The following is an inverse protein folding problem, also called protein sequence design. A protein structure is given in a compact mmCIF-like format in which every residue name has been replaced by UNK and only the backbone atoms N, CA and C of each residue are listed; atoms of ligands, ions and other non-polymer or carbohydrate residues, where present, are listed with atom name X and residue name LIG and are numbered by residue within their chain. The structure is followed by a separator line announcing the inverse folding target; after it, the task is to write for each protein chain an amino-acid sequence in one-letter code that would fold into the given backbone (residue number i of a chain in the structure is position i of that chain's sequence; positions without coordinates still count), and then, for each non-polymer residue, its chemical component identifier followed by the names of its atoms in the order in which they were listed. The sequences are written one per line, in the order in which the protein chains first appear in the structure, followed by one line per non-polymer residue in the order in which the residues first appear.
data_IF_511553108823
#
_entry.id   IF_511553108823
#
_cell.length_a   1.000
_cell.length_b   1.000
_cell.length_c   1.000
_cell.angle_alpha   90.00
_cell.angle_beta   90.00
_cell.angle_gamma   90.00
#
_symmetry.space_group_name_H-M   'P 1'
#
loop_
_entity.id
_entity.type
_entity.pdbx_description
1 polymer ?
#
# COMPACT_ATOMS: atom_id res chain seq x y z
N UNK A 1 -15.02 -3.04 9.64
CA UNK A 1 -14.35 -3.04 8.51
C UNK A 1 -12.97 -1.94 8.78
N UNK A 2 -11.81 -2.58 8.36
CA UNK A 2 -10.95 -1.47 9.06
C UNK A 2 -10.80 -0.22 8.38
N UNK A 3 -10.04 1.11 8.62
CA UNK A 3 -9.77 2.22 8.02
C UNK A 3 -8.57 1.97 7.51
N UNK A 4 -8.75 2.70 5.98
CA UNK A 4 -7.46 2.77 5.40
C UNK A 4 -6.96 4.16 5.50
N UNK A 5 -5.42 3.77 6.10
CA UNK A 5 -4.63 4.99 6.50
C UNK A 5 -3.41 5.55 5.03
N UNK A 6 -3.68 6.85 4.45
CA UNK A 6 -2.63 6.85 3.76
C UNK A 6 -1.75 7.96 4.62
N UNK A 7 0.01 6.71 4.01
CA UNK A 7 0.75 7.43 4.60
C UNK A 7 1.73 8.65 3.41
N UNK A 8 2.29 9.93 3.93
CA UNK A 8 2.94 10.60 2.91
C UNK A 8 2.02 11.11 2.11
N UNK A 9 2.39 10.90 0.59
CA UNK A 9 1.57 12.01 -0.62
C UNK A 9 0.95 10.63 -1.05
N UNK A 10 0.37 9.34 -0.29
CA UNK A 10 0.04 7.88 -0.99
C UNK A 10 -1.26 8.26 -1.92
N UNK A 11 -2.52 8.65 -0.86
CA UNK A 11 -3.62 9.33 -1.25
C UNK A 11 -3.54 10.55 -2.61
N UNK A 12 -2.79 11.74 -2.56
CA UNK A 12 -2.44 12.37 -3.65
C UNK A 12 -2.38 11.53 -4.89
N UNK A 13 -1.10 10.99 -4.59
CA UNK A 13 -0.84 9.99 -5.49
C UNK A 13 -1.88 9.35 -6.25
N UNK A 14 -2.72 8.66 -5.59
CA UNK A 14 -3.22 7.66 -5.87
C UNK A 14 -4.49 8.29 -7.16
N UNK A 15 -5.18 9.59 -6.18
CA UNK A 15 -6.34 10.18 -6.92
C UNK A 15 -5.37 10.71 -8.07
N UNK A 16 -4.80 10.70 -8.64
CA UNK A 16 -4.03 11.18 -9.65
C UNK A 16 -3.90 9.96 -10.79
N UNK A 17 -4.40 9.06 -10.36
CA UNK A 17 -4.80 7.82 -11.36
C UNK A 17 -5.87 7.84 -12.13
N UNK A 18 -5.93 7.39 -13.42
CA UNK A 18 -7.22 7.04 -14.32
C UNK A 18 -8.04 6.16 -13.58
N UNK A 19 -9.21 6.85 -13.70
CA UNK A 19 -10.44 6.14 -12.81
C UNK A 19 -10.45 4.83 -13.08
N UNK A 20 -10.13 4.06 -13.87
CA UNK A 20 -10.15 2.53 -14.33
C UNK A 20 -9.13 2.21 -13.31
N UNK A 21 -8.21 2.77 -12.93
CA UNK A 21 -6.81 2.34 -12.24
C UNK A 21 -7.22 2.22 -10.56
N UNK A 22 -7.62 3.57 -10.37
CA UNK A 22 -8.39 3.91 -8.76
C UNK A 22 -9.40 2.65 -8.35
N UNK A 23 -10.55 2.31 -9.23
CA UNK A 23 -11.32 1.70 -9.11
C UNK A 23 -10.87 -0.13 -8.55
N UNK A 24 -9.73 -0.47 -9.48
CA UNK A 24 -8.74 -1.70 -9.38
C UNK A 24 -8.36 -1.73 -8.08
N UNK A 25 -7.73 -0.39 -8.12
CA UNK A 25 -6.86 -0.93 -6.46
C UNK A 25 -7.37 -0.42 -5.43
N UNK A 26 -8.87 0.43 -5.74
CA UNK A 26 -10.09 0.92 -4.20
C UNK A 26 -10.34 -0.35 -4.12
N UNK A 27 -10.69 -1.36 -4.76
CA UNK A 27 -11.14 -2.56 -4.47
C UNK A 27 -10.02 -3.65 -4.07
N UNK A 28 -9.09 -4.01 -4.39
CA UNK A 28 -7.81 -3.98 -3.76
C UNK A 28 -7.84 -3.52 -2.16
N UNK A 29 -7.93 -2.42 -1.89
CA UNK A 29 -7.74 -1.97 -0.56
C UNK A 29 -9.16 -1.95 0.52
N UNK A 30 -10.45 -2.12 -0.19
CA UNK A 30 -11.66 -2.74 0.09
C UNK A 30 -11.65 -3.56 0.89
N UNK A 31 -10.98 -4.78 -0.19
CA UNK A 31 -10.79 -6.74 0.12
C UNK A 31 -9.98 -6.54 1.21
N UNK A 32 -8.80 -5.46 1.50
CA UNK A 32 -7.60 -5.29 2.50
C UNK A 32 -8.58 -5.51 3.87
N UNK A 33 -9.40 -4.03 3.91
CA UNK A 33 -9.51 -3.81 5.07
C UNK A 33 -11.11 -4.73 5.44
N UNK A 34 -11.60 -5.75 4.50
CA UNK A 34 -12.38 -6.72 5.13
C UNK A 34 -11.84 -8.20 5.33
N UNK A 35 -10.66 -8.09 5.57
CA UNK A 35 -9.54 -9.10 5.75
C UNK A 35 -9.38 -10.12 4.69
N UNK A 36 -9.43 -9.65 3.30
CA UNK A 36 -9.41 -10.61 2.75
C UNK A 36 -8.27 -9.75 1.31
N UNK A 37 -7.73 -10.73 0.49
CA UNK A 37 -6.83 -10.28 -0.47
C UNK A 37 -7.25 -10.24 -1.70
N UNK A 38 -6.69 -9.36 -2.74
CA UNK A 38 -7.54 -9.16 -3.70
C UNK A 38 -6.66 -10.28 -4.79
N UNK A 39 -6.96 -10.79 -6.04
CA UNK A 39 -6.40 -12.18 -6.28
C UNK A 39 -4.90 -11.76 -7.17
N UNK A 40 -4.93 -10.10 -7.38
CA UNK A 40 -3.82 -9.68 -7.88
C UNK A 40 -2.54 -8.57 -7.15
N UNK A 41 -3.00 -8.75 -5.83
CA UNK A 41 -2.43 -8.27 -4.90
C UNK A 41 -1.19 -9.45 -4.45
N UNK A 42 0.49 -9.55 -4.28
CA UNK A 42 1.38 -10.13 -4.63
C UNK A 42 2.20 -9.79 -2.68
N UNK A 43 2.89 -10.69 -2.46
CA UNK A 43 3.79 -9.95 -1.32
C UNK A 43 4.96 -9.32 -2.04
N UNK A 44 5.57 -8.16 -1.74
CA UNK A 44 6.58 -7.45 -1.97
C UNK A 44 7.55 -7.35 -1.42
N UNK A 45 8.54 -7.91 -2.75
CA UNK A 45 10.09 -8.89 -1.88
C UNK A 45 10.91 -7.81 -1.29
N UNK A 46 11.37 -8.01 0.04
CA UNK A 46 12.69 -7.35 0.78
C UNK A 46 11.89 -7.11 1.79
N UNK A 47 10.81 -7.57 2.29
CA UNK A 47 10.29 -6.96 3.55
C UNK A 47 9.93 -8.20 4.28
N UNK A 48 10.06 -8.72 4.61
CA UNK A 48 9.96 -10.30 4.64
C UNK A 48 8.30 -10.31 5.17
N UNK A 49 7.96 -10.84 6.13
CA UNK A 49 7.06 -10.93 7.30
C UNK A 49 6.28 -10.04 7.59
N UNK A 50 6.49 -8.74 6.96
CA UNK A 50 5.70 -7.34 7.63
C UNK A 50 4.44 -7.22 6.81
N UNK A 51 3.69 -8.39 6.39
CA UNK A 51 2.88 -7.82 5.43
C UNK A 51 2.56 -7.03 4.20
N UNK A 52 3.20 -6.38 3.98
CA UNK A 52 3.34 -5.82 2.53
C UNK A 52 3.02 -6.16 1.15
N UNK A 53 2.10 -5.53 0.84
CA UNK A 53 1.56 -6.44 -0.72
C UNK A 53 1.52 -5.40 -1.45
N UNK A 54 2.10 -5.56 -3.26
CA UNK A 54 1.60 -4.92 -3.86
C UNK A 54 0.53 -5.01 -5.12
N UNK A 55 -0.03 -4.31 -5.77
CA UNK A 55 -1.06 -4.22 -6.54
C UNK A 55 -0.74 -3.80 -8.43
N UNK A 56 -0.60 -4.18 -8.93
CA UNK A 56 -0.22 -3.79 -10.42
C UNK A 56 -1.14 -3.59 -11.61
N UNK A 57 -1.59 -2.53 -11.89
CA UNK A 57 -2.54 -2.70 -12.80
C UNK A 57 -2.02 -1.73 -13.86
N UNK A 58 -2.62 -2.24 -15.20
CA UNK A 58 -1.75 -1.21 -16.32
C UNK A 58 -3.26 -0.77 -17.24
N UNK A 59 -2.74 0.14 -17.66
CA UNK A 59 -4.01 1.08 -18.34
C UNK A 59 -2.98 2.08 -19.55
N UNK A 60 -4.02 1.32 -20.47
CA UNK A 60 -3.40 2.37 -22.00
C UNK A 60 -2.04 2.04 -22.02
N UNK A 61 -1.47 0.79 -21.60
CA UNK A 61 0.11 1.37 -21.86
C UNK A 61 0.99 1.42 -20.50
N UNK A 62 0.24 2.30 -19.71
CA UNK A 62 0.99 2.70 -18.54
C UNK A 62 0.61 2.00 -17.57
N UNK A 63 2.08 1.45 -16.45
CA UNK A 63 2.20 0.40 -15.14
C UNK A 63 1.69 1.13 -14.00
N UNK A 64 0.42 0.91 -13.13
CA UNK A 64 0.80 1.82 -11.91
C UNK A 64 0.78 0.66 -10.84
N UNK A 65 1.49 1.12 -9.74
CA UNK A 65 1.71 -0.08 -8.40
C UNK A 65 1.09 0.80 -7.35
N UNK A 66 0.38 -0.19 -6.47
CA UNK A 66 0.25 0.39 -5.21
C UNK A 66 0.61 -0.35 -4.19
N UNK A 67 0.97 -0.03 -2.72
CA UNK A 67 1.77 -0.74 -2.08
C UNK A 67 1.00 -0.37 -0.98
N UNK A 68 0.64 -1.41 0.01
CA UNK A 68 -0.06 -1.53 1.18
C UNK A 68 0.53 -2.34 2.37
N UNK A 69 0.11 -2.41 3.17
CA UNK A 69 0.61 -3.49 4.38
C UNK A 69 -0.82 -3.65 4.77
N UNK A 70 -1.08 -5.06 5.38
CA UNK A 70 -2.38 -5.91 6.00
C UNK A 70 -1.77 -6.03 7.99
N UNK A 71 -0.42 -5.88 8.02
CA UNK A 71 0.42 -6.34 9.22
C UNK A 71 -0.67 -5.88 10.46
N UNK A 72 -1.48 -4.59 10.78
CA UNK A 72 -2.15 -3.86 11.22
C UNK A 72 -3.53 -4.83 11.19
N UNK A 73 -4.02 -5.09 12.67
CA UNK A 73 -5.25 -5.66 12.57
C UNK A 73 -6.30 -4.06 12.72
N UNK A 74 -6.18 -3.05 13.08
CA UNK A 74 -6.67 -2.11 13.32
C UNK A 74 -6.83 -1.19 11.91
N UNK A 75 -5.46 -1.15 11.28
CA UNK A 75 -6.16 -0.20 9.80
C UNK A 75 -4.85 -0.90 8.78
N UNK A 76 -5.61 -0.23 7.75
CA UNK A 76 -4.93 -1.10 6.32
C UNK A 76 -4.24 0.49 5.92
N UNK A 77 -2.81 0.29 6.06
CA UNK A 77 -2.06 1.48 5.52
C UNK A 77 -1.66 1.52 4.23
N UNK A 78 -1.57 2.68 3.77
CA UNK A 78 -1.11 2.82 2.30
C UNK A 78 -0.13 3.51 2.02
N UNK A 79 1.19 2.75 1.53
CA UNK A 79 2.54 2.97 1.77
C UNK A 79 2.96 4.04 0.60
N UNK A 80 2.63 3.40 -0.48
CA UNK A 80 3.14 4.09 -1.74
C UNK A 80 2.11 4.05 -3.11
N UNK A 81 1.95 5.21 -3.58
CA UNK A 81 1.02 4.59 -5.10
C UNK A 81 2.20 5.54 -6.21
N UNK A 82 2.29 5.00 -7.42
CA UNK A 82 2.98 5.62 -8.20
C UNK A 82 3.08 4.85 -9.50
N UNK A 83 3.47 5.49 -10.63
CA UNK A 83 3.33 5.32 -11.96
C UNK A 83 4.97 4.63 -12.15
N UNK A 84 4.78 3.32 -12.92
CA UNK A 84 6.33 2.88 -13.09
C UNK A 84 6.81 3.30 -14.48
N UNK A 85 7.42 4.04 -14.75
CA UNK A 85 7.84 4.30 -16.10
C UNK A 85 9.10 3.53 -16.95
N UNK A 86 9.50 2.79 -16.40
CA UNK A 86 10.42 1.87 -17.26
C UNK A 86 9.31 0.62 -17.40
N UNK A 87 9.56 0.48 -18.67
CA UNK A 87 8.89 -0.88 -19.24
C UNK A 87 9.95 -2.22 -19.12
N UNK A 88 11.22 -1.63 -18.41
CA UNK A 88 11.92 -2.91 -18.14
C UNK A 88 12.04 -3.31 -17.25
N UNK A 89 11.72 -4.62 -16.76
CA UNK A 89 12.13 -4.99 -15.26
C UNK A 89 10.73 -5.17 -14.95
N UNK A 90 10.74 -6.01 -13.51
CA UNK A 90 8.99 -5.85 -12.88
C UNK A 90 9.43 -5.45 -11.58
N UNK A 91 11.00 -5.52 -11.18
CA UNK A 91 11.48 -4.54 -9.91
C UNK A 91 11.24 -3.34 -9.80
N UNK A 92 10.27 -2.79 -8.38
CA UNK A 92 10.15 -1.92 -7.93
C UNK A 92 11.87 -1.05 -8.14
N UNK A 93 11.56 0.13 -8.67
CA UNK A 93 12.98 1.03 -8.05
C UNK A 93 13.35 1.47 -6.89
N UNK A 94 15.12 1.50 -6.98
CA UNK A 94 15.18 1.52 -5.66
C UNK A 94 14.87 2.43 -4.86
N UNK A 95 14.47 3.82 -5.20
CA UNK A 95 14.33 5.03 -4.60
C UNK A 95 12.76 4.89 -4.02
N UNK A 96 11.87 3.83 -4.89
CA UNK A 96 10.70 3.56 -4.50
C UNK A 96 10.65 2.54 -3.51
N UNK A 97 11.25 1.74 -3.32
CA UNK A 97 11.34 1.12 -2.58
C UNK A 97 12.14 1.39 -1.08
N UNK A 98 13.44 2.46 -1.20
CA UNK A 98 13.20 3.23 0.31
C UNK A 98 12.65 3.89 0.69
N UNK A 99 11.46 4.40 -0.25
CA UNK A 99 10.26 5.48 0.07
C UNK A 99 9.34 4.58 0.70
N UNK A 100 9.12 2.90 0.20
CA UNK A 100 8.04 2.22 0.66
C UNK A 100 8.72 1.71 2.14
N UNK A 101 9.93 1.54 2.21
CA UNK A 101 10.46 1.45 3.80
C UNK A 101 10.26 2.25 4.33
N UNK A 102 10.50 3.40 4.48
CA UNK A 102 10.17 5.23 5.29
C UNK A 102 9.15 5.08 5.65
N UNK A 103 7.96 4.47 4.53
CA UNK A 103 6.65 4.76 4.96
C UNK A 103 6.49 3.68 5.65
N UNK A 104 6.99 2.11 5.70
CA UNK A 104 6.27 1.37 6.48
C UNK A 104 6.87 1.79 7.50
N UNK A 105 7.88 2.19 8.19
CA UNK A 105 8.52 2.59 9.31
C UNK A 105 7.45 3.79 10.18
N UNK A 106 6.92 4.99 8.95
CA UNK A 106 6.21 6.05 9.69
C UNK A 106 4.59 5.35 9.99
N UNK A 107 4.28 4.25 9.53
CA UNK A 107 2.69 3.09 9.75
C UNK A 107 2.96 2.75 10.74
N UNK A 108 4.40 2.46 11.16
CA UNK A 108 4.61 1.19 12.27
C UNK A 108 4.46 2.10 13.83
N UNK A 109 5.57 3.37 13.26
CA UNK A 109 5.18 4.46 14.51
C UNK A 109 3.87 5.38 14.87
N UNK A 110 3.16 5.42 13.68
CA UNK A 110 1.60 6.12 13.75
C UNK A 110 0.76 5.22 14.29
N UNK A 111 1.15 3.73 14.49
CA UNK A 111 0.11 2.58 14.86
C UNK A 111 -0.07 2.75 16.45
N UNK A 112 1.76 3.11 16.60
CA UNK A 112 1.80 2.12 17.90
C UNK A 112 1.64 3.77 18.74
N UNK A 113 1.46 4.94 18.06
CA UNK A 113 1.13 6.14 18.83
C UNK A 113 -0.10 6.04 18.82
N UNK A 114 -0.91 5.83 18.03
CA UNK A 114 -2.40 5.60 17.78
C UNK A 114 -3.44 4.30 18.95
N UNK A 115 -2.71 3.51 19.28
CA UNK A 115 -2.89 2.28 20.19
C UNK A 115 -3.20 2.63 21.03
N UNK A 116 -4.30 2.52 21.53
CA UNK A 116 -4.87 2.60 23.31
C UNK A 116 -3.99 1.89 23.65
N UNK A 117 -3.05 2.18 24.95
CA UNK A 117 -2.35 0.66 25.74
C UNK A 117 -3.70 0.40 26.77
N UNK A 118 -4.13 -0.87 26.61
CA UNK A 118 -4.47 -1.38 27.74
C UNK A 118 -4.26 -1.98 28.89
N UNK A 119 -4.79 -1.42 29.86
CA UNK A 119 -4.95 -1.72 31.22
C UNK A 119 -3.71 -0.34 31.79
N UNK A 120 -3.71 0.60 30.69
CA UNK A 120 -3.31 2.19 31.19
C UNK A 120 -4.37 3.39 31.25
N UNK A 121 -5.38 2.31 32.18
CA UNK A 121 -6.47 3.54 32.79
C UNK A 121 -5.57 4.53 33.49
#
# INVERSE_FOLDING_TARGET
MKPVAWIGSSYKDFRSFPDPVQDGMGYALFLAQTGKMHGDAKPLKGFGGAGVLEVVDDNQGDTYRAVYTVKFEEAVYDLHAFQKKSKQGRKTPPQDMEMIRRRLKAAEDHHRQHQTPRGSA
#
